data_IF_399003447558
#
_entry.id   IF_399003447558
#
_cell.length_a   1.000
_cell.length_b   1.000
_cell.length_c   1.000
_cell.angle_alpha   90.00
_cell.angle_beta   90.00
_cell.angle_gamma   90.00
#
_symmetry.space_group_name_H-M   'P 1'
#
loop_
_entity.id
_entity.type
_entity.pdbx_description
1 polymer ?
#
# COMPACT_ATOMS: atom_id res chain seq x y z
N UNK A 1 -14.33 8.47 -0.33
CA UNK A 1 -14.00 7.99 0.62
C UNK A 1 -14.40 6.47 0.90
N UNK A 2 -13.79 5.49 1.56
CA UNK A 2 -13.28 4.44 1.81
C UNK A 2 -13.33 4.09 3.26
N UNK A 3 -14.16 3.19 3.60
CA UNK A 3 -14.70 3.31 5.49
C UNK A 3 -13.07 1.86 5.33
N UNK A 4 -12.35 1.92 6.19
CA UNK A 4 -11.41 0.89 7.06
C UNK A 4 -11.89 0.25 8.11
N UNK A 5 -11.96 -0.89 8.39
CA UNK A 5 -12.27 -1.43 9.78
C UNK A 5 -11.14 -1.78 10.34
N UNK A 6 -11.16 -1.89 11.75
CA UNK A 6 -10.27 -2.34 12.47
C UNK A 6 -9.43 -4.04 12.16
N UNK A 7 -10.55 -4.59 11.33
CA UNK A 7 -10.18 -5.74 11.03
C UNK A 7 -8.78 -5.77 9.79
N UNK A 8 -9.49 -5.03 9.16
CA UNK A 8 -8.42 -5.04 7.73
C UNK A 8 -7.18 -4.08 8.46
N UNK A 9 -7.22 -3.50 8.98
CA UNK A 9 -5.74 -2.67 9.86
C UNK A 9 -5.14 -4.41 10.36
N UNK A 10 -5.50 -5.13 10.99
CA UNK A 10 -4.86 -6.05 11.77
C UNK A 10 -4.42 -7.31 10.67
N UNK A 11 -5.43 -7.16 9.63
CA UNK A 11 -5.03 -7.98 8.31
C UNK A 11 -3.94 -7.59 7.75
N UNK A 12 -4.03 -6.45 7.82
CA UNK A 12 -2.54 -5.37 7.28
C UNK A 12 -1.22 -5.43 7.59
N UNK A 13 -1.50 -5.86 9.51
CA UNK A 13 -0.24 -5.80 10.09
C UNK A 13 -0.11 -7.11 10.15
N UNK A 14 -0.84 -8.21 9.88
CA UNK A 14 0.15 -9.41 10.12
C UNK A 14 0.82 -9.73 8.80
N UNK A 15 -0.07 -9.21 7.22
CA UNK A 15 0.74 -8.60 6.24
C UNK A 15 2.20 -8.76 6.15
N UNK A 16 2.24 -7.07 6.76
CA UNK A 16 3.27 -6.35 6.99
C UNK A 16 4.53 -6.86 7.71
N UNK A 17 3.84 -7.44 8.62
CA UNK A 17 4.90 -8.35 9.78
C UNK A 17 5.67 -9.66 8.64
N UNK A 18 4.67 -10.55 8.21
CA UNK A 18 5.48 -11.55 7.40
C UNK A 18 5.93 -11.44 6.11
N UNK A 19 5.65 -10.03 5.71
CA UNK A 19 6.91 -9.00 4.82
C UNK A 19 7.78 -9.05 4.98
N UNK A 20 8.22 -7.84 6.75
CA UNK A 20 9.18 -8.06 7.45
C UNK A 20 10.12 -8.44 7.77
N UNK A 21 9.28 -10.07 8.62
CA UNK A 21 10.58 -11.07 8.43
C UNK A 21 10.74 -11.73 7.16
N UNK A 22 10.05 -11.66 6.07
CA UNK A 22 10.83 -13.00 4.81
C UNK A 22 11.77 -11.99 4.42
N UNK A 23 11.44 -10.75 4.46
CA UNK A 23 12.76 -9.57 3.90
C UNK A 23 14.06 -9.22 5.16
N UNK A 24 14.08 -9.97 6.55
CA UNK A 24 15.05 -9.21 7.47
C UNK A 24 16.04 -9.34 6.74
N UNK A 25 16.58 -10.06 6.39
CA UNK A 25 18.03 -10.93 5.69
C UNK A 25 18.76 -10.67 4.21
N UNK A 26 17.48 -9.34 4.17
CA UNK A 26 17.70 -9.17 2.19
C UNK A 26 17.66 -8.13 2.51
N UNK A 27 17.50 -6.91 3.27
CA UNK A 27 17.09 -5.53 3.47
C UNK A 27 18.66 -5.04 2.95
N UNK A 28 18.40 -4.11 1.89
CA UNK A 28 19.30 -3.41 1.68
C UNK A 28 20.09 -2.24 2.69
N UNK A 29 21.12 -2.14 3.26
CA UNK A 29 21.21 -1.24 4.60
C UNK A 29 21.01 -0.04 3.83
N UNK A 30 21.73 0.28 2.63
CA UNK A 30 20.99 2.14 2.32
C UNK A 30 19.23 2.37 2.42
N UNK A 31 18.69 1.53 2.31
CA UNK A 31 17.23 1.89 2.31
C UNK A 31 16.65 1.25 3.87
N UNK A 32 17.53 1.17 4.86
CA UNK A 32 16.93 0.50 6.45
C UNK A 32 16.59 1.79 6.81
N UNK A 33 14.84 2.23 7.09
CA UNK A 33 14.75 3.31 8.29
C UNK A 33 14.91 3.34 9.40
N UNK A 34 15.09 2.37 10.23
CA UNK A 34 15.28 1.83 11.45
C UNK A 34 13.90 1.35 11.63
N UNK A 35 13.80 0.02 12.03
CA UNK A 35 12.98 -0.71 12.45
C UNK A 35 11.44 0.15 12.82
N UNK A 36 10.98 0.80 13.31
CA UNK A 36 9.59 1.51 13.46
C UNK A 36 9.06 2.28 12.24
N UNK A 37 10.01 2.63 11.66
CA UNK A 37 10.02 2.99 10.08
C UNK A 37 9.34 1.99 9.21
N UNK A 38 9.79 0.76 9.31
CA UNK A 38 10.04 0.04 8.64
C UNK A 38 8.50 -0.63 8.40
N UNK A 39 8.34 -1.14 9.70
CA UNK A 39 7.23 -1.15 10.57
C UNK A 39 6.16 -0.93 9.93
N UNK A 40 6.11 0.52 10.18
CA UNK A 40 4.95 1.53 9.22
C UNK A 40 4.73 1.73 7.84
N UNK A 41 6.06 1.11 7.08
CA UNK A 41 5.70 1.43 5.76
C UNK A 41 4.99 0.44 4.85
N UNK A 42 5.81 -1.27 6.06
CA UNK A 42 5.17 -2.40 5.42
C UNK A 42 3.32 -2.62 5.98
N UNK A 43 3.34 -1.41 7.23
CA UNK A 43 1.33 -1.91 7.03
C UNK A 43 1.01 -1.03 6.07
N UNK A 44 1.14 0.37 5.91
CA UNK A 44 0.85 1.19 4.79
C UNK A 44 0.49 0.29 3.83
N UNK A 45 1.87 0.11 3.10
CA UNK A 45 1.93 -0.94 1.20
C UNK A 45 0.66 -1.88 2.22
N UNK A 46 0.70 -2.65 3.07
CA UNK A 46 -0.35 -3.78 3.08
C UNK A 46 -1.94 -3.49 3.67
N UNK A 47 -2.02 -2.38 4.10
CA UNK A 47 -3.71 -1.71 4.22
C UNK A 47 -3.61 -1.23 2.51
N UNK A 48 -3.12 -0.41 1.87
CA UNK A 48 -3.45 0.20 0.73
C UNK A 48 -3.42 -0.77 -0.44
N UNK A 49 -3.19 -1.82 -0.45
CA UNK A 49 -2.95 -3.16 -1.34
C UNK A 49 -4.61 -3.94 -0.81
N UNK A 50 -4.76 -4.46 0.36
CA UNK A 50 -5.88 -4.55 0.46
C UNK A 50 -7.54 -4.17 0.33
N UNK A 51 -7.50 -2.50 0.62
CA UNK A 51 -8.27 -1.57 0.00
C UNK A 51 -8.19 -1.25 -1.39
N UNK A 52 -7.30 -1.77 -2.35
CA UNK A 52 -7.40 -1.58 -3.32
C UNK A 52 -8.32 -2.85 -4.56
N UNK A 53 -7.58 -3.85 -3.77
CA UNK A 53 -8.55 -5.40 -4.17
C UNK A 53 -10.06 -5.36 -3.74
N UNK A 54 -10.23 -4.91 -2.94
CA UNK A 54 -11.62 -4.85 -2.15
C UNK A 54 -12.40 -3.65 -3.22
N UNK A 55 -11.93 -2.46 -3.56
CA UNK A 55 -12.40 -1.30 -4.71
C UNK A 55 -12.35 -1.79 -6.08
N UNK A 56 -11.40 -2.33 -6.01
CA UNK A 56 -11.20 -3.05 -8.04
C UNK A 56 -11.68 -4.60 -8.06
N UNK A 57 -12.49 -4.89 -6.74
CA UNK A 57 -12.82 -6.33 -6.50
C UNK A 57 -13.89 -6.78 -7.99
N UNK A 58 -14.72 -5.92 -8.82
CA UNK A 58 -15.52 -6.30 -9.38
C UNK A 58 -15.05 -6.34 -11.25
N UNK A 59 -13.55 -5.44 -11.48
CA UNK A 59 -13.07 -5.97 -11.80
C UNK A 59 -11.67 -6.89 -12.20
N UNK A 60 -11.68 -7.83 -11.36
CA UNK A 60 -11.09 -8.81 -11.29
C UNK A 60 -11.71 -9.95 -11.83
N UNK A 61 -10.91 -10.64 -11.98
CA UNK A 61 -11.59 -12.32 -12.52
C UNK A 61 -10.83 -13.07 -10.41
N UNK A 62 -11.67 -13.93 -11.05
CA UNK A 62 -10.89 -14.95 -10.01
C UNK A 62 -9.65 -15.31 -9.86
N UNK A 63 -9.05 -15.61 -10.98
CA UNK A 63 -7.55 -15.96 -11.23
C UNK A 63 -6.82 -14.64 -10.47
N UNK A 64 -7.04 -13.50 -11.08
CA UNK A 64 -6.61 -12.44 -10.75
C UNK A 64 -6.26 -11.41 -9.17
N UNK A 65 -8.14 -12.11 -8.62
CA UNK A 65 -7.72 -11.66 -6.96
C UNK A 65 -6.99 -12.92 -6.56
N UNK A 66 -6.70 -13.95 -7.01
CA UNK A 66 -5.44 -14.98 -6.46
C UNK A 66 -4.06 -13.94 -6.80
N UNK A 67 -3.68 -13.69 -7.49
CA UNK A 67 -2.53 -13.20 -8.18
C UNK A 67 -1.91 -12.28 -7.34
N UNK A 68 -3.53 -11.23 -7.23
CA UNK A 68 -3.33 -9.52 -6.09
C UNK A 68 -3.06 -9.91 -5.19
N UNK A 69 -3.78 -11.10 -4.36
CA UNK A 69 -3.19 -11.64 -2.92
C UNK A 69 -1.66 -12.50 -3.09
N UNK A 70 -1.09 -12.96 -3.84
CA UNK A 70 0.11 -13.71 -3.90
C UNK A 70 0.99 -12.63 -4.44
N UNK A 71 0.92 -11.24 -4.66
CA UNK A 71 1.76 -10.37 -5.33
C UNK A 71 1.55 -9.67 -4.28
N UNK A 72 0.62 -9.57 -2.67
CA UNK A 72 0.69 -8.94 -1.70
C UNK A 72 1.73 -9.37 -0.60
N UNK A 73 2.08 -11.19 -0.49
CA UNK A 73 3.15 -11.34 -0.39
C UNK A 73 3.31 -12.87 -0.68
N UNK A 74 5.01 -12.81 -0.91
CA UNK A 74 5.76 -14.43 -1.29
C UNK A 74 6.94 -14.43 -1.12
N UNK A 75 7.34 -15.65 -0.54
CA UNK A 75 8.50 -16.38 0.05
C UNK A 75 9.24 -16.22 -0.50
N UNK A 76 10.51 -15.50 -0.07
CA UNK A 76 11.84 -14.85 -0.74
C UNK A 76 11.66 -12.93 -1.19
N UNK A 77 10.54 -12.60 -0.72
CA UNK A 77 10.69 -10.90 -0.82
C UNK A 77 9.87 -10.95 -2.50
N UNK A 78 9.04 -9.23 -2.72
CA UNK A 78 8.51 -8.84 -4.07
C UNK A 78 9.74 -9.17 -4.89
N UNK A 79 10.95 -9.01 -5.14
CA UNK A 79 11.92 -9.13 -5.87
C UNK A 79 11.54 -9.80 -7.40
N UNK A 80 10.85 -11.18 -7.36
CA UNK A 80 10.37 -11.65 -7.82
C UNK A 80 8.95 -11.09 -8.73
N UNK A 81 8.33 -10.38 -8.21
CA UNK A 81 7.31 -9.34 -8.85
C UNK A 81 7.41 -8.64 -9.42
N UNK A 82 8.22 -7.99 -11.11
CA UNK A 82 8.05 -7.11 -11.48
C UNK A 82 7.14 -6.55 -12.33
N UNK A 83 5.90 -6.97 -11.56
CA UNK A 83 4.80 -6.23 -12.51
C UNK A 83 4.12 -5.50 -11.44
N UNK A 84 3.14 -4.25 -11.75
CA UNK A 84 2.04 -3.92 -10.92
C UNK A 84 1.18 -4.64 -10.34
N UNK A 85 0.72 -3.93 -9.18
CA UNK A 85 0.07 -4.66 -8.11
C UNK A 85 -1.34 -5.75 -8.39
N UNK A 86 -1.81 -5.15 -9.25
CA UNK A 86 -3.16 -5.71 -9.74
C UNK A 86 -3.34 -5.70 -11.32
N UNK A 87 -3.75 -6.32 -11.61
CA UNK A 87 -4.51 -6.25 -13.29
C UNK A 87 -6.10 -6.47 -13.39
N UNK A 88 -6.43 -5.21 -13.58
CA UNK A 88 -7.81 -5.62 -13.89
C UNK A 88 -8.70 -5.79 -15.03
N UNK A 89 -8.71 -7.11 -15.38
CA UNK A 89 -8.62 -8.43 -16.60
C UNK A 89 -10.09 -8.05 -17.32
N UNK A 90 -11.30 -7.76 -16.48
CA UNK A 90 -12.63 -7.38 -16.73
C UNK A 90 -12.99 -5.61 -16.43
N UNK A 91 -12.14 -4.80 -16.53
CA UNK A 91 -11.99 -3.71 -16.61
C UNK A 91 -12.13 -3.06 -18.89
N UNK A 92 -12.69 -2.27 -18.61
CA UNK A 92 -12.72 -2.16 -19.84
C UNK A 92 -11.59 -1.78 -21.43
N UNK A 93 -10.61 -1.01 -20.67
CA UNK A 93 -9.27 -0.85 -21.12
C UNK A 93 -8.49 -1.68 -20.31
N UNK A 94 -8.56 -2.94 -19.80
CA UNK A 94 -7.75 -4.14 -19.00
C UNK A 94 -6.38 -3.44 -18.59
N UNK A 95 -6.78 -2.73 -17.08
CA UNK A 95 -5.28 -1.78 -16.89
C UNK A 95 -4.56 -2.50 -15.97
N UNK A 96 -3.09 -2.09 -15.76
CA UNK A 96 -2.42 -2.77 -14.73
C UNK A 96 -1.81 -1.65 -13.66
N UNK A 97 -2.51 -2.08 -12.56
CA UNK A 97 -2.81 -0.93 -11.59
C UNK A 97 -1.17 -1.01 -10.23
N UNK A 98 -0.55 0.12 -10.00
CA UNK A 98 0.53 -0.43 -8.72
C UNK A 98 -0.21 0.67 -7.50
N UNK A 99 -0.23 0.34 -6.75
CA UNK A 99 -0.91 0.94 -5.60
C UNK A 99 0.17 1.68 -4.82
N UNK A 100 -0.16 3.00 -4.05
CA UNK A 100 0.44 3.90 -3.13
C UNK A 100 0.01 4.05 -2.24
N UNK A 101 0.45 4.40 -0.95
CA UNK A 101 -0.31 5.28 0.33
C UNK A 101 0.29 6.19 0.82
N UNK A 102 -0.50 7.21 0.90
CA UNK A 102 0.49 8.64 1.56
C UNK A 102 0.21 8.41 3.15
N UNK A 103 0.81 8.64 4.06
CA UNK A 103 0.12 8.37 5.62
C UNK A 103 -0.61 9.76 6.21
N UNK A 104 -0.42 10.76 5.29
CA UNK A 104 -1.30 11.66 6.19
C UNK A 104 -0.26 12.56 7.20
N UNK A 105 0.73 12.16 7.63
CA UNK A 105 2.28 12.95 8.69
C UNK A 105 1.90 14.24 8.31
N UNK A 106 1.42 15.23 9.84
CA UNK A 106 1.65 16.54 9.26
C UNK A 106 2.96 17.39 8.92
N UNK A 107 3.95 16.08 9.03
CA UNK A 107 4.99 16.87 8.24
C UNK A 107 5.25 16.51 6.71
N UNK A 108 4.61 15.71 6.20
CA UNK A 108 4.89 15.50 5.49
C UNK A 108 3.81 16.24 3.77
N UNK A 109 5.08 16.94 2.95
CA UNK A 109 3.87 18.12 2.17
C UNK A 109 4.11 17.69 0.55
N UNK A 110 4.68 15.90 0.32
CA UNK A 110 5.12 15.74 -1.19
C UNK A 110 3.80 14.22 -1.73
N UNK A 111 3.19 14.15 -2.48
CA UNK A 111 3.31 12.97 -2.96
C UNK A 111 4.38 11.80 -3.75
N UNK A 112 4.95 11.44 -3.47
CA UNK A 112 6.32 10.43 -4.04
C UNK A 112 6.40 9.27 -4.15
N UNK A 113 6.80 9.06 -5.69
CA UNK A 113 6.65 7.59 -6.37
C UNK A 113 8.40 7.35 -6.31
N UNK A 114 9.14 6.18 -6.07
CA UNK A 114 10.05 6.14 -6.09
C UNK A 114 10.55 6.21 -7.61
N UNK A 115 11.65 6.58 -7.87
CA UNK A 115 12.43 6.57 -9.44
C UNK A 115 12.11 5.23 -9.74
N UNK A 116 13.55 4.60 -9.14
CA UNK A 116 13.50 3.04 -9.49
C UNK A 116 12.65 1.91 -9.49
N UNK A 117 11.13 2.29 -8.53
CA UNK A 117 9.92 1.04 -8.92
C UNK A 117 9.18 1.44 -10.20
N UNK A 118 9.29 3.16 -10.00
CA UNK A 118 8.15 3.54 -10.97
C UNK A 118 8.80 3.21 -12.17
N UNK A 119 10.53 3.35 -12.56
CA UNK A 119 11.37 2.71 -14.35
C UNK A 119 11.11 1.08 -14.38
N UNK A 120 11.28 0.50 -13.19
CA UNK A 120 10.83 -0.94 -12.98
C UNK A 120 8.95 -1.28 -13.84
N UNK A 121 8.35 -0.41 -13.61
CA UNK A 121 7.36 -0.82 -14.13
C UNK A 121 6.93 0.20 -15.80
N UNK A 122 7.97 0.65 -16.39
CA UNK A 122 7.50 1.18 -17.50
C UNK A 122 7.53 -0.25 -18.45
N UNK A 123 6.06 0.20 -19.28
CA UNK A 123 5.47 -0.43 -19.97
C UNK A 123 4.64 -2.02 -19.17
N UNK A 124 4.09 -2.06 -18.10
CA UNK A 124 4.38 -2.88 -17.14
C UNK A 124 3.23 -2.31 -16.22
N UNK A 125 2.97 -1.15 -16.02
CA UNK A 125 1.73 -0.43 -15.22
C UNK A 125 1.18 0.87 -15.86
N UNK A 126 -0.21 1.00 -16.25
CA UNK A 126 -0.80 2.09 -16.74
C UNK A 126 -0.89 3.26 -16.10
N UNK A 127 -1.03 2.90 -14.51
CA UNK A 127 -0.93 3.70 -13.37
C UNK A 127 -0.91 3.50 -12.09
N UNK A 128 -1.42 4.58 -11.30
CA UNK A 128 -1.59 4.76 -10.20
C UNK A 128 -2.95 4.27 -8.96
N UNK A 129 -2.80 3.48 -8.57
CA UNK A 129 -3.77 4.15 -6.96
C UNK A 129 -3.62 4.43 -5.79
N UNK A 130 -3.84 5.55 -5.60
CA UNK A 130 -3.40 6.02 -3.98
C UNK A 130 -4.93 6.47 -3.15
N UNK A 131 -4.04 5.90 -2.09
CA UNK A 131 -4.46 6.26 -1.09
C UNK A 131 -4.31 7.48 0.00
N UNK A 132 -5.01 8.56 0.40
CA UNK A 132 -4.62 9.30 1.32
C UNK A 132 -5.25 8.83 2.94
N UNK A 133 -4.56 7.89 3.34
CA UNK A 133 -4.64 7.20 4.92
C UNK A 133 -4.21 7.66 6.41
N UNK A 134 -4.14 8.38 7.14
CA UNK A 134 -3.52 8.39 8.14
C UNK A 134 -3.55 7.00 9.05
N UNK A 135 -2.42 6.80 9.70
CA UNK A 135 -2.30 5.44 10.28
C UNK A 135 -3.53 5.59 10.94
N UNK A 136 -4.32 4.19 11.24
CA UNK A 136 -5.18 3.48 12.04
C UNK A 136 -7.02 4.38 12.18
N UNK A 137 -6.50 4.84 10.74
CA UNK A 137 -7.90 5.87 10.41
C UNK A 137 -8.99 5.16 10.24
N UNK A 138 -10.31 5.17 10.85
CA UNK A 138 -11.24 4.13 9.82
C UNK A 138 -11.82 4.83 8.75
N UNK A 139 -10.93 5.86 8.19
CA UNK A 139 -11.23 5.75 6.70
C UNK A 139 -10.05 6.61 5.78
N UNK A 140 -10.39 6.28 4.88
CA UNK A 140 -9.12 6.69 3.58
C UNK A 140 -9.74 7.70 2.03
N UNK A 141 -9.16 8.40 2.13
CA UNK A 141 -9.64 8.90 0.70
C UNK A 141 -8.84 8.26 -0.50
N UNK A 142 -9.45 7.64 -1.55
CA UNK A 142 -8.68 6.71 -2.51
C UNK A 142 -9.43 7.57 -3.82
N UNK A 143 -7.73 7.59 -4.60
CA UNK A 143 -7.52 8.24 -5.91
C UNK A 143 -7.38 6.85 -6.56
N UNK A 144 -8.42 6.62 -7.60
CA UNK A 144 -8.34 5.67 -8.17
C UNK A 144 -7.80 5.25 -9.35
N UNK A 145 -6.49 6.02 -9.51
CA UNK A 145 -6.16 6.46 -11.38
C UNK A 145 -5.33 7.47 -11.23
N UNK A 146 -3.66 7.07 -11.10
CA UNK A 146 -2.89 8.67 -11.54
C UNK A 146 -2.18 8.01 -12.52
N UNK A 147 -2.47 8.59 -13.88
CA UNK A 147 -1.87 7.60 -15.04
C UNK A 147 -0.30 7.61 -14.81
N UNK A 148 0.66 6.97 -15.46
CA UNK A 148 1.67 6.43 -15.35
C UNK A 148 2.49 7.65 -16.09
N UNK A 149 2.50 8.33 -17.09
CA UNK A 149 3.12 9.33 -17.81
C UNK A 149 2.64 9.87 -17.51
N UNK A 150 1.68 10.31 -16.18
CA UNK A 150 1.96 11.80 -15.23
C UNK A 150 2.71 11.91 -14.37
N UNK A 151 2.62 10.79 -14.17
CA UNK A 151 3.56 10.71 -12.98
C UNK A 151 5.16 11.24 -13.18
N UNK A 152 5.28 10.60 -14.60
CA UNK A 152 6.81 10.84 -14.97
C UNK A 152 7.20 12.61 -15.17
N UNK A 153 6.21 13.30 -15.04
CA UNK A 153 6.10 14.70 -15.85
C UNK A 153 6.31 15.14 -13.99
N UNK A 154 6.10 14.72 -12.75
CA UNK A 154 6.26 15.54 -11.49
C UNK A 154 7.73 15.77 -11.14
N UNK A 155 8.17 16.67 -10.13
CA UNK A 155 9.04 16.54 -10.34
C UNK A 155 10.01 16.16 -9.47
N UNK A 156 11.42 15.36 -9.80
CA UNK A 156 12.52 14.96 -9.52
C UNK A 156 13.14 15.23 -8.76
N UNK A 157 12.87 14.77 -7.15
CA UNK A 157 13.93 14.61 -6.14
C UNK A 157 13.67 13.78 -5.08
N UNK A 158 15.41 14.30 -4.72
CA UNK A 158 15.80 13.30 -3.16
C UNK A 158 15.20 13.87 -2.42
N UNK A 159 13.63 13.37 -1.34
CA UNK A 159 13.58 14.11 -0.42
C UNK A 159 14.43 13.07 0.62
N UNK A 160 15.09 13.53 1.77
CA UNK A 160 16.10 13.43 2.69
C UNK A 160 17.17 13.02 1.91
N UNK A 161 18.04 12.67 2.95
CA UNK A 161 19.54 11.66 3.36
C UNK A 161 19.88 10.30 2.70
N UNK A 162 19.13 9.64 2.13
CA UNK A 162 19.18 8.22 1.61
C UNK A 162 19.32 8.19 0.14
N UNK A 163 19.44 9.02 -0.44
CA UNK A 163 19.88 9.15 -1.73
C UNK A 163 19.33 8.47 -2.43
N UNK A 164 17.99 8.02 -2.39
CA UNK A 164 16.79 7.79 -3.46
C UNK A 164 15.95 8.40 -3.98
N UNK A 165 16.16 9.04 -5.27
CA UNK A 165 15.38 9.97 -5.90
C UNK A 165 14.03 9.76 -6.21
N UNK A 166 12.58 10.40 -6.29
CA UNK A 166 11.31 10.48 -6.40
C UNK A 166 10.74 11.19 -7.40
N UNK A 167 9.37 10.80 -8.02
CA UNK A 167 8.71 11.68 -8.77
C UNK A 167 7.76 12.28 -7.64
N UNK A 168 7.56 13.48 -7.57
CA UNK A 168 7.05 14.63 -6.12
C UNK A 168 6.00 15.61 -6.86
N UNK A 169 5.26 15.64 -5.99
CA UNK A 169 3.76 16.78 -6.94
C UNK A 169 3.21 17.09 -5.36
N UNK A 170 3.54 18.30 -4.89
CA UNK A 170 2.52 18.70 -3.46
C UNK A 170 1.42 17.94 -3.41
N UNK A 171 1.20 18.21 -2.27
CA UNK A 171 -0.37 17.13 -1.72
C UNK A 171 -1.11 17.86 -1.99
N UNK A 172 -1.14 19.08 -1.92
CA UNK A 172 -2.44 19.69 -2.16
C UNK A 172 -2.66 20.17 -3.86
N UNK A 173 -1.57 20.01 -4.23
CA UNK A 173 -1.52 19.78 -5.77
C UNK A 173 -2.17 18.51 -6.32
N UNK A 174 -2.11 17.04 -6.05
CA UNK A 174 -2.02 16.23 -6.44
C UNK A 174 -3.50 15.94 -5.93
N UNK A 175 -4.41 16.25 -4.73
CA UNK A 175 -5.60 16.36 -4.60
C UNK A 175 -6.29 17.19 -5.38
N UNK A 176 -6.07 18.26 -5.64
CA UNK A 176 -6.49 19.28 -6.92
C UNK A 176 -6.62 18.58 -8.62
N UNK A 177 -5.55 17.88 -8.33
CA UNK A 177 -5.48 17.57 -10.13
C UNK A 177 -5.93 15.79 -10.25
N UNK A 178 -6.01 15.31 -9.37
CA UNK A 178 -6.84 13.69 -9.52
C UNK A 178 -7.86 13.04 -8.49
N UNK A 179 -8.22 14.15 -7.89
CA UNK A 179 -9.85 13.80 -6.96
C UNK A 179 -10.60 14.12 -7.59
N UNK A 180 -11.95 13.68 -8.20
CA UNK A 180 -13.03 13.78 -8.22
C UNK A 180 -13.69 14.60 -7.41
N UNK A 181 -13.42 14.56 -6.07
CA UNK A 181 -14.34 15.19 -4.98
C UNK A 181 -13.42 16.01 -4.11
N UNK A 182 -14.07 16.97 -3.20
CA UNK A 182 -13.00 17.60 -2.67
C UNK A 182 -12.69 16.62 -1.12
N UNK A 183 -11.24 17.13 -0.85
CA UNK A 183 -10.10 16.12 0.17
C UNK A 183 -9.79 17.28 1.19
N UNK A 184 -9.88 17.62 2.19
CA UNK A 184 -9.76 18.26 3.17
C UNK A 184 -8.15 17.19 3.78
N UNK A 185 -7.24 17.04 3.78
CA UNK A 185 -5.98 16.78 4.54
C UNK A 185 -6.25 16.98 5.74
N UNK A 186 -6.62 17.93 6.35
CA UNK A 186 -6.72 18.19 8.31
C UNK A 186 -7.97 17.48 8.12
N UNK A 187 -8.83 17.32 7.50
CA UNK A 187 -9.77 16.39 7.80
C UNK A 187 -9.65 15.18 8.30
N UNK A 188 -9.21 14.50 7.19
CA UNK A 188 -8.31 13.22 6.89
C UNK A 188 -7.35 13.03 8.47
N UNK A 189 -6.83 14.37 8.91
CA UNK A 189 -6.15 13.89 9.68
C UNK A 189 -6.65 13.99 10.82
N UNK A 190 -7.81 14.62 10.86
CA UNK A 190 -8.47 14.88 12.74
C UNK A 190 -9.54 13.70 12.62
N UNK A 191 -9.69 13.30 11.60
CA UNK A 191 -10.46 11.97 11.76
C UNK A 191 -10.02 10.95 12.71
N UNK A 192 -11.26 10.24 13.32
CA UNK A 192 -11.46 9.15 14.73
C UNK A 192 -10.49 8.04 13.92
N UNK A 193 -9.58 7.54 14.78
CA UNK A 193 -8.90 6.62 14.81
C UNK A 193 -9.04 5.19 15.75
N UNK A 194 -8.57 4.56 15.62
CA UNK A 194 -8.68 3.02 16.17
C UNK A 194 -7.99 3.14 17.63
N UNK A 195 -7.70 2.73 18.47
CA UNK A 195 -7.04 2.71 19.23
C UNK A 195 -6.39 1.48 19.36
N UNK A 196 -4.81 1.80 19.93
CA UNK A 196 -3.72 0.18 19.46
C UNK A 196 -4.65 -1.15 20.32
N UNK A 197 -5.58 -1.47 21.34
CA UNK A 197 -6.12 -1.75 21.79
C UNK A 197 -7.11 -2.63 20.98
N UNK A 198 -7.68 -1.71 20.15
CA UNK A 198 -9.26 -2.45 19.19
C UNK A 198 -7.96 -3.09 18.28
N UNK A 199 -6.84 -2.64 17.78
CA UNK A 199 -6.16 -3.88 16.90
C UNK A 199 -5.80 -4.90 16.91
N UNK A 200 -5.17 -5.00 18.59
CA UNK A 200 -4.47 -6.00 19.75
C UNK A 200 -5.96 -7.04 19.59
N UNK A 201 -6.86 -6.62 19.96
CA UNK A 201 -8.22 -7.55 19.91
C UNK A 201 -8.26 -8.29 18.70
N UNK A 202 -8.37 -7.75 17.07
CA UNK A 202 -8.34 -8.33 16.60
C UNK A 202 -7.34 -9.10 16.06
N UNK A 203 -6.14 -8.85 16.34
CA UNK A 203 -4.83 -9.54 15.99
C UNK A 203 -4.51 -10.94 16.55
N UNK A 204 -5.82 -11.13 17.59
CA UNK A 204 -5.29 -12.27 18.49
C UNK A 204 -6.74 -13.19 18.02
N UNK A 205 -7.67 -12.82 16.88
CA UNK A 205 -8.91 -13.38 17.00
C UNK A 205 -8.86 -14.30 15.59
N UNK A 206 -8.95 -15.63 16.35
CA UNK A 206 -9.11 -16.63 15.46
C UNK A 206 -9.94 -16.38 13.55
N UNK A 207 -10.70 -15.61 13.47
CA UNK A 207 -11.49 -14.98 12.66
C UNK A 207 -10.31 -14.50 11.73
N UNK A 208 -9.81 -13.49 12.14
CA UNK A 208 -8.68 -12.97 11.22
C UNK A 208 -8.00 -13.48 11.21
N UNK A 209 -6.68 -14.35 11.97
CA UNK A 209 -5.81 -15.43 11.94
C UNK A 209 -6.36 -16.31 10.17
N UNK A 210 -7.14 -16.78 10.74
CA UNK A 210 -8.04 -17.44 9.70
C UNK A 210 -7.89 -17.43 7.96
N UNK A 211 -8.40 -15.89 8.52
CA UNK A 211 -8.82 -14.84 6.75
C UNK A 211 -7.11 -14.77 6.36
N UNK A 212 -6.07 -14.82 7.49
CA UNK A 212 -4.84 -14.42 7.20
C UNK A 212 -4.13 -15.52 6.30
N UNK A 213 -4.20 -16.28 7.17
CA UNK A 213 -3.63 -17.78 6.52
C UNK A 213 -4.22 -18.08 5.17
N UNK A 214 -5.86 -17.43 5.00
CA UNK A 214 -5.64 -17.47 3.46
C UNK A 214 -5.85 -16.86 2.63
N UNK A 215 -5.49 -15.77 3.01
CA UNK A 215 -4.58 -14.96 1.82
C UNK A 215 -3.21 -15.61 1.62
N UNK A 216 -2.66 -15.52 2.88
CA UNK A 216 -0.93 -15.57 2.35
C UNK A 216 -0.92 -16.92 3.01
N UNK A 217 -1.14 -18.60 2.88
CA UNK A 217 -0.97 -19.75 3.44
C UNK A 217 0.71 -19.96 3.38
N UNK A 218 1.23 -19.75 2.77
CA UNK A 218 2.97 -19.64 2.75
C UNK A 218 3.02 -18.78 4.13
N UNK A 219 2.49 -17.90 4.83
CA UNK A 219 2.99 -17.19 5.79
C UNK A 219 2.71 -17.87 6.98
N UNK A 220 1.99 -19.36 7.00
CA UNK A 220 1.63 -20.20 8.37
C UNK A 220 3.22 -20.52 8.81
N UNK A 221 4.58 -20.73 7.99
CA UNK A 221 5.16 -21.08 9.02
C UNK A 221 6.21 -19.86 9.98
N UNK A 222 5.42 -18.50 9.67
CA UNK A 222 5.95 -17.27 10.16
C UNK A 222 5.44 -17.35 11.21
N UNK A 223 4.20 -17.64 11.42
CA UNK A 223 3.32 -17.69 12.53
C UNK A 223 4.01 -18.54 13.78
N UNK A 224 4.63 -19.45 13.46
CA UNK A 224 5.45 -20.55 14.22
C UNK A 224 5.81 -19.23 15.51
N UNK A 225 6.15 -19.50 16.79
CA UNK A 225 6.58 -18.86 17.51
C UNK A 225 7.75 -19.30 17.65
N UNK A 226 9.44 -19.34 17.22
CA UNK A 226 10.15 -19.70 17.51
C UNK A 226 10.69 -18.91 19.64
#
# INVERSE_FOLDING_TARGET
MVKISAEQWALAALIGEARRRSNENKRNISRDRGRDKNILNDLMGSIGELIAIKWFGQYLSNDEKINAIKNMFSLGGGSKHTYADLFLDNHPGRLRIDVKTFDCAPNKRFFAINKKKHMKLLGRCDGYACLLLPRLSHQAAFIPFVPYDDVSKWELKSLGGYGDPSHNIAITEFIKKYSSTEISLKDLQAFSRYQDSDIKSKLSSSETINKFLSLCPEAAFLLIKH
#
